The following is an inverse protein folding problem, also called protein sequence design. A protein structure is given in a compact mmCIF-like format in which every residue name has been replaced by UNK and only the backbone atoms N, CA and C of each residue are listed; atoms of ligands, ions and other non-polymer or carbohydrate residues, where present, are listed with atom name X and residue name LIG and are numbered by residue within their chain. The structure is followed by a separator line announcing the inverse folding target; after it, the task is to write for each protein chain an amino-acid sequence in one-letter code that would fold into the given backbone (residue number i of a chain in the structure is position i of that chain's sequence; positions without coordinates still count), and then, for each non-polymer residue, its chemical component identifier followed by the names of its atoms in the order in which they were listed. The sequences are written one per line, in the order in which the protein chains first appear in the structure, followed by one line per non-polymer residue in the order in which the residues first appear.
data_IF_502112758107
#
_entry.id   IF_502112758107
#
_cell.length_a   1.000
_cell.length_b   1.000
_cell.length_c   1.000
_cell.angle_alpha   90.00
_cell.angle_beta   90.00
_cell.angle_gamma   90.00
#
_symmetry.space_group_name_H-M   'P 1'
#
loop_
_entity.id
_entity.type
_entity.pdbx_description
1 polymer ?
#
# COMPACT_ATOMS: atom_id res chain seq x y z
N UNK A 1 -44.83 21.18 34.20
CA UNK A 1 -44.08 22.70 34.65
C UNK A 1 -43.25 22.78 33.04
N UNK A 2 -42.97 23.84 32.69
CA UNK A 2 -42.93 24.03 31.32
C UNK A 2 -41.23 23.36 31.52
N UNK A 3 -40.40 24.31 32.40
CA UNK A 3 -39.25 24.25 32.44
C UNK A 3 -38.57 22.07 32.18
N UNK A 4 -38.94 21.21 33.21
CA UNK A 4 -39.20 19.64 33.23
C UNK A 4 -39.52 19.39 31.96
N UNK A 5 -40.14 19.47 31.05
CA UNK A 5 -40.86 19.06 30.18
C UNK A 5 -39.63 19.44 29.02
N UNK A 6 -39.25 20.75 29.01
CA UNK A 6 -38.41 21.35 28.22
C UNK A 6 -36.66 20.82 28.60
N UNK A 7 -36.63 20.30 29.54
CA UNK A 7 -35.18 19.74 30.12
C UNK A 7 -35.08 18.11 29.42
N UNK A 8 -36.40 17.76 29.35
CA UNK A 8 -36.75 15.99 28.79
C UNK A 8 -36.80 16.09 27.76
N UNK A 9 -37.25 17.26 26.86
CA UNK A 9 -37.07 17.46 25.15
C UNK A 9 -35.71 17.35 25.18
N UNK A 10 -34.97 18.56 25.75
CA UNK A 10 -33.35 18.44 25.23
C UNK A 10 -32.55 17.35 25.48
N UNK A 11 -32.95 16.83 26.24
CA UNK A 11 -31.87 15.29 26.78
C UNK A 11 -32.34 13.67 26.30
N UNK A 12 -34.06 14.08 25.53
CA UNK A 12 -34.38 13.15 24.43
C UNK A 12 -33.39 13.70 22.88
N UNK A 13 -33.70 14.77 22.57
CA UNK A 13 -32.76 15.31 21.69
C UNK A 13 -31.16 14.60 21.34
N UNK A 14 -30.76 15.22 22.69
CA UNK A 14 -29.56 14.48 22.84
C UNK A 14 -29.49 13.02 22.86
N UNK A 15 -30.25 12.45 23.23
CA UNK A 15 -29.92 11.01 23.02
C UNK A 15 -30.42 10.36 21.59
N UNK A 16 -31.15 11.27 21.06
CA UNK A 16 -31.53 10.70 19.38
C UNK A 16 -30.19 11.12 18.75
N UNK A 17 -29.72 12.14 18.68
CA UNK A 17 -28.31 12.63 18.29
C UNK A 17 -27.15 11.47 18.38
N UNK A 18 -26.75 11.49 19.83
CA UNK A 18 -25.96 10.38 19.89
C UNK A 18 -26.28 8.85 19.56
N UNK A 19 -27.61 8.47 19.24
CA UNK A 19 -28.11 7.46 18.32
C UNK A 19 -28.01 7.67 17.32
N UNK A 20 -27.65 8.59 16.28
CA UNK A 20 -27.17 8.89 14.94
C UNK A 20 -25.99 8.66 14.53
N UNK A 21 -25.29 9.48 15.80
CA UNK A 21 -24.09 9.26 15.87
C UNK A 21 -23.31 7.85 16.18
N UNK A 22 -23.88 7.05 16.84
CA UNK A 22 -23.82 5.39 16.97
C UNK A 22 -23.49 4.84 15.66
N UNK A 23 -25.16 4.90 14.58
CA UNK A 23 -25.09 4.50 13.67
C UNK A 23 -24.69 4.80 12.40
N UNK A 24 -23.62 5.85 12.38
CA UNK A 24 -22.86 6.39 12.12
C UNK A 24 -21.58 5.55 12.03
N UNK A 25 -20.98 5.87 12.71
CA UNK A 25 -19.97 5.44 13.34
C UNK A 25 -19.86 3.46 13.12
N UNK A 26 -20.68 3.06 13.43
CA UNK A 26 -20.89 1.67 12.64
C UNK A 26 -21.13 1.33 11.64
N UNK A 27 -21.70 1.98 10.61
CA UNK A 27 -21.62 1.92 9.11
C UNK A 27 -20.09 2.44 8.63
N UNK A 28 -19.61 3.32 9.30
CA UNK A 28 -17.95 3.77 9.19
C UNK A 28 -16.94 2.44 9.76
N UNK A 29 -17.21 1.43 10.88
CA UNK A 29 -16.99 0.05 10.92
C UNK A 29 -16.81 -0.89 10.12
N UNK A 30 -18.07 -0.81 9.40
CA UNK A 30 -18.34 -2.09 8.73
C UNK A 30 -18.07 -1.94 7.09
N UNK A 31 -17.43 -0.52 6.96
CA UNK A 31 -16.62 -0.13 5.78
C UNK A 31 -15.67 -0.16 6.28
N UNK A 32 -14.74 0.27 7.43
CA UNK A 32 -13.69 -0.35 7.14
C UNK A 32 -13.40 -2.02 7.63
N UNK A 33 -14.04 -2.33 8.04
CA UNK A 33 -14.10 -3.68 8.25
C UNK A 33 -13.39 -4.39 6.99
N UNK A 34 -14.38 -4.23 5.62
CA UNK A 34 -14.41 -4.45 4.49
C UNK A 34 -13.37 -4.36 3.74
N UNK A 35 -12.92 -3.21 4.23
CA UNK A 35 -11.50 -2.83 3.02
C UNK A 35 -10.53 -4.01 3.93
N UNK A 36 -10.01 -4.00 5.35
CA UNK A 36 -9.23 -4.94 5.81
C UNK A 36 -9.41 -6.07 5.10
N UNK A 37 -10.55 -6.82 4.74
CA UNK A 37 -10.75 -7.85 4.29
C UNK A 37 -10.61 -8.24 2.72
N UNK A 38 -10.82 -7.06 2.32
CA UNK A 38 -9.99 -6.71 0.61
C UNK A 38 -8.59 -6.53 0.82
N UNK A 39 -8.18 -5.80 1.32
CA UNK A 39 -6.95 -5.94 1.77
C UNK A 39 -5.95 -7.46 1.99
N UNK A 40 -7.04 -7.95 2.79
CA UNK A 40 -6.07 -9.27 3.44
C UNK A 40 -5.96 -9.99 1.98
N UNK A 41 -7.29 -10.63 1.04
CA UNK A 41 -7.14 -10.81 -0.23
C UNK A 41 -6.09 -10.36 -1.17
N UNK A 42 -6.42 -9.41 -1.05
CA UNK A 42 -4.79 -8.59 -2.61
C UNK A 42 -3.75 -9.20 -1.80
N UNK A 43 -3.36 -9.45 -0.67
CA UNK A 43 -2.25 -9.65 0.22
C UNK A 43 -2.16 -10.99 -0.46
N UNK A 44 -3.00 -11.80 -0.06
CA UNK A 44 -2.84 -13.44 -0.48
C UNK A 44 -2.82 -14.06 -1.95
N UNK A 45 -3.22 -12.96 -2.79
CA UNK A 45 -3.28 -13.11 -4.35
C UNK A 45 -1.88 -12.59 -4.57
N UNK A 46 -1.03 -11.04 -3.68
CA UNK A 46 0.28 -11.12 -3.64
C UNK A 46 1.20 -11.72 -4.04
N UNK A 47 0.84 -12.51 -2.71
CA UNK A 47 1.86 -14.16 -2.46
C UNK A 47 1.72 -14.95 -3.14
N UNK A 48 0.84 -15.43 -3.39
CA UNK A 48 0.74 -16.47 -4.47
C UNK A 48 1.83 -15.86 -5.78
N UNK A 49 1.31 -14.50 -6.07
CA UNK A 49 2.09 -13.94 -7.38
C UNK A 49 3.38 -13.77 -7.00
N UNK A 50 3.91 -13.73 -6.15
CA UNK A 50 5.27 -13.88 -5.45
C UNK A 50 5.87 -15.60 -5.58
N UNK A 51 5.69 -16.14 -5.18
CA UNK A 51 5.46 -17.98 -5.18
C UNK A 51 5.49 -18.19 -6.89
N UNK A 52 4.71 -18.16 -7.67
CA UNK A 52 4.67 -18.25 -8.82
C UNK A 52 5.33 -17.75 -9.69
N UNK A 53 6.24 -16.37 -9.18
CA UNK A 53 7.35 -15.51 -9.70
C UNK A 53 8.72 -16.57 -9.55
N UNK A 54 8.95 -16.23 -8.02
CA UNK A 54 10.08 -17.22 -7.43
C UNK A 54 10.22 -18.59 -7.96
N UNK A 55 8.90 -19.21 -8.44
CA UNK A 55 9.18 -20.75 -8.98
C UNK A 55 9.69 -20.66 -10.30
N UNK A 56 9.33 -19.50 -11.14
CA UNK A 56 10.35 -19.20 -12.74
C UNK A 56 11.92 -18.90 -12.91
N UNK A 57 12.29 -18.69 -11.99
CA UNK A 57 13.64 -17.96 -11.87
C UNK A 57 14.82 -19.05 -11.83
N UNK A 58 14.62 -20.33 -11.59
CA UNK A 58 15.83 -21.33 -10.80
C UNK A 58 15.83 -22.01 -12.55
N UNK A 59 14.29 -22.18 -13.12
CA UNK A 59 14.54 -22.81 -14.61
C UNK A 59 15.38 -21.87 -15.75
N UNK A 60 14.96 -20.76 -15.25
CA UNK A 60 15.54 -19.41 -16.26
C UNK A 60 17.08 -19.84 -16.01
N UNK A 61 17.45 -19.48 -14.54
CA UNK A 61 19.17 -19.30 -15.00
C UNK A 61 19.49 -20.66 -14.98
N UNK A 62 19.17 -21.58 -15.22
CA UNK A 62 19.68 -23.29 -15.57
C UNK A 62 19.50 -22.68 -17.25
N UNK A 63 18.65 -22.64 -17.79
CA UNK A 63 18.68 -22.01 -18.99
C UNK A 63 19.69 -20.98 -20.01
N UNK A 64 20.25 -20.00 -18.78
CA UNK A 64 21.42 -18.98 -18.97
C UNK A 64 22.34 -19.72 -18.96
N UNK A 65 22.42 -20.34 -17.53
CA UNK A 65 24.23 -21.35 -17.44
C UNK A 65 24.57 -21.87 -18.70
N UNK A 66 23.01 -22.95 -19.37
CA UNK A 66 23.46 -23.82 -20.47
C UNK A 66 23.73 -23.07 -21.49
N UNK A 67 23.40 -21.95 -21.50
CA UNK A 67 23.35 -21.09 -22.71
C UNK A 67 24.84 -20.33 -23.10
N UNK A 68 25.74 -20.06 -21.69
CA UNK A 68 26.97 -19.57 -21.41
C UNK A 68 27.86 -20.59 -21.47
N UNK A 69 27.56 -22.15 -21.50
CA UNK A 69 28.29 -23.22 -21.16
C UNK A 69 28.57 -23.18 -22.76
N UNK A 70 27.41 -23.34 -23.38
CA UNK A 70 27.54 -23.49 -25.28
C UNK A 70 28.27 -21.80 -25.79
N UNK A 71 28.67 -20.86 -25.21
CA UNK A 71 29.41 -19.58 -25.97
C UNK A 71 31.04 -19.76 -25.44
N UNK A 72 30.93 -20.76 -24.15
CA UNK A 72 32.50 -21.51 -24.06
C UNK A 72 33.15 -22.37 -24.78
N UNK A 73 32.27 -23.16 -25.06
CA UNK A 73 32.03 -24.78 -26.02
C UNK A 73 32.68 -24.00 -27.52
N UNK A 74 31.99 -23.10 -27.95
CA UNK A 74 31.59 -22.54 -29.28
C UNK A 74 33.13 -21.80 -29.10
N UNK A 75 33.63 -20.85 -28.26
CA UNK A 75 34.74 -20.62 -27.69
C UNK A 75 36.26 -21.76 -28.43
N UNK A 76 36.23 -22.83 -27.40
CA UNK A 76 37.09 -23.47 -27.55
C UNK A 76 37.01 -23.91 -29.26
N UNK A 77 36.09 -24.59 -29.69
CA UNK A 77 35.98 -24.73 -30.66
C UNK A 77 36.89 -23.90 -31.96
N UNK A 78 36.73 -22.39 -31.47
CA UNK A 78 37.57 -21.64 -32.69
C UNK A 78 38.62 -21.63 -32.05
N UNK A 79 39.64 -21.73 -30.42
CA UNK A 79 40.64 -21.95 -30.53
C UNK A 79 41.24 -23.62 -30.99
N UNK A 80 40.55 -24.21 -31.00
CA UNK A 80 41.00 -25.68 -31.12
C UNK A 80 41.08 -25.66 -32.77
N UNK A 81 40.36 -24.91 -33.83
CA UNK A 81 40.48 -24.69 -35.10
C UNK A 81 41.73 -23.11 -35.56
N UNK A 82 42.03 -22.76 -34.46
CA UNK A 82 43.24 -22.10 -34.97
C UNK A 82 44.41 -22.18 -35.51
N UNK A 83 44.85 -22.94 -35.67
CA UNK A 83 45.87 -23.45 -36.48
C UNK A 83 44.93 -24.50 -37.74
N UNK A 84 45.90 -24.31 -38.76
CA UNK A 84 45.48 -24.95 -39.66
C UNK A 84 45.97 -26.52 -39.74
N UNK A 85 44.99 -27.68 -39.93
CA UNK A 85 45.64 -28.78 -39.96
C UNK A 85 46.24 -29.16 -41.31
N UNK A 86 46.96 -29.65 -41.31
CA UNK A 86 48.18 -30.69 -42.27
C UNK A 86 47.28 -30.67 -43.39
N UNK A 87 47.26 -30.62 -44.45
CA UNK A 87 46.78 -31.14 -45.66
C UNK A 87 45.26 -30.76 -46.10
N UNK A 88 44.45 -29.70 -45.21
CA UNK A 88 43.68 -29.05 -45.82
C UNK A 88 43.94 -27.51 -46.72
N UNK A 89 42.83 -27.88 -47.71
CA UNK A 89 42.90 -26.37 -48.29
C UNK A 89 42.65 -25.18 -47.61
N UNK A 90 43.31 -24.13 -47.86
CA UNK A 90 43.34 -22.70 -46.99
C UNK A 90 42.08 -22.16 -47.57
N UNK A 91 40.87 -22.07 -48.45
CA UNK A 91 39.98 -22.03 -48.57
C UNK A 91 38.27 -22.75 -47.54
N UNK A 92 38.96 -23.71 -47.44
CA UNK A 92 37.74 -24.73 -46.83
C UNK A 92 38.28 -23.86 -44.85
N UNK A 93 39.40 -24.77 -45.05
CA UNK A 93 40.13 -23.98 -43.31
C UNK A 93 39.06 -23.13 -42.79
N UNK A 94 39.45 -21.49 -43.87
CA UNK A 94 38.96 -20.10 -43.52
C UNK A 94 37.16 -20.48 -43.41
N UNK A 95 36.59 -21.37 -44.46
CA UNK A 95 35.40 -21.14 -44.34
C UNK A 95 34.83 -21.95 -42.89
N UNK A 96 35.40 -22.98 -42.88
CA UNK A 96 35.10 -23.77 -41.31
C UNK A 96 35.73 -22.30 -40.21
N UNK A 97 36.14 -22.33 -39.90
CA UNK A 97 36.07 -21.16 -39.27
C UNK A 97 35.53 -19.60 -38.68
N UNK A 98 34.82 -19.23 -40.38
CA UNK A 98 33.66 -18.47 -40.52
C UNK A 98 32.67 -19.25 -39.63
N UNK A 99 32.40 -20.35 -39.68
CA UNK A 99 31.25 -21.36 -39.29
C UNK A 99 31.65 -21.32 -38.19
N UNK A 100 32.31 -21.58 -37.38
CA UNK A 100 32.38 -21.31 -35.57
C UNK A 100 32.15 -20.45 -35.45
N UNK A 101 32.67 -19.00 -36.03
CA UNK A 101 32.92 -17.41 -35.62
C UNK A 101 31.05 -17.38 -35.58
N UNK A 102 30.66 -18.00 -36.78
CA UNK A 102 28.86 -17.58 -36.69
C UNK A 102 27.97 -18.23 -35.28
N UNK A 103 28.72 -19.67 -35.32
CA UNK A 103 28.11 -20.54 -33.99
C UNK A 103 28.24 -19.60 -32.84
N UNK A 104 29.38 -19.09 -32.67
CA UNK A 104 30.19 -18.33 -31.42
C UNK A 104 28.62 -16.91 -31.15
N UNK A 105 28.41 -16.40 -32.82
CA UNK A 105 27.61 -14.86 -32.23
C UNK A 105 26.49 -15.58 -32.26
N UNK A 106 25.89 -16.72 -32.57
CA UNK A 106 24.63 -17.32 -32.55
C UNK A 106 24.01 -17.71 -30.99
N UNK A 107 25.56 -18.45 -30.37
CA UNK A 107 25.64 -18.92 -28.61
C UNK A 107 25.41 -17.46 -28.14
N UNK A 108 26.22 -16.45 -28.37
CA UNK A 108 26.27 -15.02 -27.51
C UNK A 108 24.89 -14.74 -26.91
N UNK A 109 23.96 -14.17 -28.61
CA UNK A 109 22.88 -13.76 -28.83
C UNK A 109 21.94 -14.77 -27.78
N UNK A 110 22.13 -15.93 -28.06
CA UNK A 110 21.07 -16.88 -27.30
C UNK A 110 21.34 -16.84 -25.65
N UNK A 111 22.37 -16.45 -25.29
CA UNK A 111 23.22 -16.46 -23.74
C UNK A 111 22.31 -15.21 -23.02
N UNK A 112 22.75 -13.81 -23.71
CA UNK A 112 22.06 -12.63 -23.84
C UNK A 112 20.50 -12.40 -23.63
N UNK A 113 19.61 -13.35 -24.53
CA UNK A 113 18.44 -13.76 -24.82
C UNK A 113 17.88 -14.33 -23.01
N UNK A 114 18.91 -15.58 -22.93
CA UNK A 114 18.61 -16.03 -21.81
C UNK A 114 18.23 -15.10 -20.51
N UNK A 115 19.45 -14.50 -20.16
CA UNK A 115 20.35 -13.57 -18.83
C UNK A 115 19.50 -12.37 -19.31
N UNK A 116 18.56 -11.95 -19.99
CA UNK A 116 18.08 -10.93 -19.85
C UNK A 116 16.33 -11.18 -19.78
N UNK A 117 15.43 -12.72 -19.64
CA UNK A 117 14.62 -13.59 -19.53
C UNK A 117 14.61 -13.66 -17.71
N UNK A 118 16.32 -14.32 -17.47
CA UNK A 118 16.97 -14.01 -15.82
C UNK A 118 15.93 -12.61 -14.68
N UNK A 119 16.87 -11.49 -15.86
CA UNK A 119 16.54 -10.32 -15.24
C UNK A 119 14.86 -10.03 -14.89
N UNK A 120 14.10 -10.31 -16.22
CA UNK A 120 12.77 -9.95 -16.21
C UNK A 120 11.93 -10.91 -15.38
N UNK A 121 11.98 -11.87 -14.73
CA UNK A 121 11.77 -12.97 -13.98
C UNK A 121 12.22 -12.34 -12.39
N UNK A 122 13.65 -12.13 -12.31
CA UNK A 122 13.62 -11.35 -11.10
C UNK A 122 12.77 -9.74 -10.45
N UNK A 123 12.40 -8.90 -11.61
CA UNK A 123 12.01 -7.60 -11.74
C UNK A 123 10.79 -8.08 -11.80
N UNK A 124 9.73 -8.97 -11.81
CA UNK A 124 8.95 -9.75 -11.36
C UNK A 124 8.91 -10.42 -9.98
N UNK A 125 9.60 -10.75 -9.83
CA UNK A 125 9.57 -11.11 -8.30
C UNK A 125 9.47 -9.90 -7.35
N UNK A 126 10.40 -8.73 -7.70
CA UNK A 126 10.79 -7.44 -6.68
C UNK A 126 9.00 -6.74 -7.32
N UNK A 127 8.59 -6.75 -8.35
CA UNK A 127 7.22 -6.19 -8.13
C UNK A 127 6.35 -6.67 -7.12
N UNK A 128 6.14 -8.22 -7.64
CA UNK A 128 5.10 -8.48 -6.75
C UNK A 128 5.55 -8.64 -5.21
N UNK A 129 6.66 -8.65 -4.79
CA UNK A 129 7.05 -8.38 -3.18
C UNK A 129 6.21 -7.02 -2.66
N UNK A 130 6.84 -5.89 -3.76
CA UNK A 130 6.21 -4.51 -3.28
C UNK A 130 4.68 -4.38 -2.85
N UNK A 131 4.10 -5.26 -4.11
CA UNK A 131 2.61 -5.41 -3.68
C UNK A 131 2.30 -5.88 -2.66
N UNK A 132 3.02 -7.22 -2.08
CA UNK A 132 2.78 -7.83 -0.36
C UNK A 132 3.05 -6.56 0.25
N UNK A 133 4.24 -6.03 0.38
CA UNK A 133 4.29 -4.75 1.00
C UNK A 133 2.94 -3.45 1.02
N UNK A 134 2.64 -3.29 -0.07
CA UNK A 134 1.59 -2.19 -0.48
C UNK A 134 0.41 -3.12 0.24
N UNK A 135 0.33 -3.92 0.31
CA UNK A 135 -1.23 -4.11 0.93
C UNK A 135 -0.85 -4.43 2.42
N UNK A 136 0.25 -5.06 3.08
CA UNK A 136 0.34 -5.22 4.59
C UNK A 136 0.49 -3.48 5.53
N UNK A 137 0.85 -2.44 4.74
CA UNK A 137 0.69 -0.99 4.68
C UNK A 137 -0.84 -1.02 4.74
N UNK A 138 -1.93 -1.43 3.56
CA UNK A 138 -2.60 -0.80 3.90
C UNK A 138 -4.20 -1.38 4.85
N UNK A 139 -3.19 -2.76 5.29
CA UNK A 139 -3.88 -3.68 6.35
C UNK A 139 -3.96 -3.03 7.85
N UNK A 140 -2.09 -2.88 7.97
CA UNK A 140 -2.10 -2.14 9.04
C UNK A 140 -2.67 -0.58 9.42
N UNK A 141 -2.88 0.66 8.28
CA UNK A 141 -3.53 1.18 7.99
C UNK A 141 -5.30 1.79 8.51
N UNK A 142 -6.00 0.02 7.57
CA UNK A 142 -7.01 -0.28 7.91
C UNK A 142 -7.38 -0.26 9.20
N UNK A 143 -6.33 -1.41 10.20
CA UNK A 143 -7.08 -2.06 11.06
C UNK A 143 -6.86 -0.82 12.52
N UNK A 144 -5.82 0.06 12.42
CA UNK A 144 -5.97 1.09 13.14
C UNK A 144 -6.96 2.37 12.96
N UNK A 145 -7.59 2.18 11.56
CA UNK A 145 -8.77 3.02 11.98
C UNK A 145 -9.92 2.07 12.50
N UNK A 146 -9.96 0.95 12.07
CA UNK A 146 -11.05 0.01 13.04
C UNK A 146 -11.33 0.63 14.29
N UNK A 147 -9.82 0.62 14.32
CA UNK A 147 -9.65 0.30 16.14
C UNK A 147 -10.15 1.76 16.80
N UNK A 148 -9.87 2.61 16.19
CA UNK A 148 -10.26 4.28 16.49
C UNK A 148 -11.54 4.20 16.62
N UNK A 149 -12.51 3.97 15.23
CA UNK A 149 -13.89 3.72 15.37
C UNK A 149 -14.12 3.10 16.23
N UNK A 150 -14.15 1.72 16.88
CA UNK A 150 -14.48 1.09 18.02
C UNK A 150 -14.11 1.83 19.35
N UNK A 151 -13.28 2.28 19.40
CA UNK A 151 -12.98 3.51 20.67
C UNK A 151 -13.68 4.64 20.71
N UNK A 152 -14.38 5.19 19.56
CA UNK A 152 -15.36 6.07 19.53
C UNK A 152 -16.45 5.68 19.56
N UNK A 153 -16.43 4.59 19.62
CA UNK A 153 -18.01 4.14 19.52
C UNK A 153 -18.54 3.89 20.85
N UNK A 154 -16.93 3.31 21.59
CA UNK A 154 -16.95 2.84 22.94
C UNK A 154 -17.44 4.35 23.96
N UNK A 155 -16.35 5.10 24.02
CA UNK A 155 -16.75 6.21 24.11
C UNK A 155 -18.11 6.89 24.28
N UNK A 156 -19.02 6.54 23.34
CA UNK A 156 -20.54 7.16 23.59
C UNK A 156 -21.85 6.83 24.70
N UNK A 157 -20.96 5.53 25.12
CA UNK A 157 -21.31 4.61 25.91
C UNK A 157 -22.07 5.18 27.45
N UNK A 158 -20.65 5.84 27.88
CA UNK A 158 -21.20 6.50 29.24
C UNK A 158 -21.61 7.68 28.78
N UNK A 159 -21.29 8.11 28.07
CA UNK A 159 -22.84 9.59 27.63
C UNK A 159 -23.84 9.09 27.77
N UNK A 160 -24.23 7.96 26.86
CA UNK A 160 -25.24 7.89 26.90
C UNK A 160 -26.41 7.05 28.05
N UNK A 161 -25.35 6.49 29.16
CA UNK A 161 -26.07 6.28 30.29
C UNK A 161 -26.21 7.51 31.38
N UNK A 162 -25.15 8.42 30.84
CA UNK A 162 -25.72 9.78 31.98
C UNK A 162 -26.82 10.36 31.85
N UNK A 163 -27.17 10.47 30.08
CA UNK A 163 -28.36 11.25 29.64
C UNK A 163 -29.58 10.41 30.19
N UNK A 164 -29.21 9.25 29.75
CA UNK A 164 -30.43 8.07 30.23
C UNK A 164 -31.28 8.18 32.00
N UNK A 165 -29.85 8.70 32.36
CA UNK A 165 -30.23 8.64 34.12
C UNK A 165 -30.21 9.89 34.65
N UNK A 166 -30.10 10.91 33.53
CA UNK A 166 -30.81 12.58 33.80
C UNK A 166 -32.69 12.57 33.66
N UNK A 167 -32.38 12.10 32.26
CA UNK A 167 -34.16 11.52 31.65
C UNK A 167 -35.14 10.84 32.51
N UNK A 168 -34.33 9.48 33.47
CA UNK A 168 -35.04 8.99 34.31
C UNK A 168 -35.39 10.05 35.60
N UNK A 169 -34.41 10.78 36.08
CA UNK A 169 -34.22 11.42 37.02
C UNK A 169 -35.72 12.73 36.98
N UNK A 170 -35.27 13.25 35.72
CA UNK A 170 -36.31 14.26 35.40
C UNK A 170 -37.79 13.62 35.68
N UNK A 171 -37.99 12.38 34.98
CA UNK A 171 -39.62 11.85 34.99
C UNK A 171 -39.69 11.28 36.21
N UNK A 172 -39.20 11.23 37.30
CA UNK A 172 -38.93 10.98 38.92
C UNK A 172 -39.57 12.34 39.82
N UNK A 173 -38.79 13.30 39.03
CA UNK A 173 -38.73 14.59 39.97
C UNK A 173 -40.33 14.95 39.30
N UNK A 174 -40.68 14.69 38.08
CA UNK A 174 -41.73 15.32 37.17
C UNK A 174 -43.15 14.59 38.41
N UNK A 175 -42.89 13.06 38.17
CA UNK A 175 -44.05 12.28 38.90
C UNK A 175 -43.93 12.62 40.62
N UNK A 176 -43.11 13.08 41.40
CA UNK A 176 -42.93 13.50 42.90
C UNK A 176 -43.95 14.94 42.90
N UNK A 177 -43.54 16.26 41.83
CA UNK A 177 -44.32 17.13 42.48
C UNK A 177 -45.67 17.06 41.81
N UNK A 178 -46.40 15.76 40.88
CA UNK A 178 -47.45 16.19 40.96
C UNK A 178 -48.04 14.99 42.02
N UNK A 179 -47.42 14.83 42.79
CA UNK A 179 -47.86 13.86 44.02
C UNK A 179 -47.66 14.88 45.26
N UNK A 180 -46.82 15.97 45.62
CA UNK A 180 -46.34 16.27 46.53
C UNK A 180 -46.44 18.05 45.99
N UNK A 181 -46.86 18.92 46.50
CA UNK A 181 -46.72 20.71 46.03
C UNK A 181 -45.75 21.20 46.82
N UNK A 182 -45.74 20.70 47.89
CA UNK A 182 -44.58 21.26 49.24
C UNK A 182 -43.04 20.93 48.62
N UNK A 183 -43.33 19.58 48.27
CA UNK A 183 -41.75 19.15 47.73
C UNK A 183 -40.99 20.42 46.46
N UNK A 184 -42.13 21.17 45.84
CA UNK A 184 -41.60 21.97 44.61
C UNK A 184 -40.34 22.78 44.43
N UNK A 185 -40.14 23.18 46.00
CA UNK A 185 -38.81 24.47 46.15
C UNK A 185 -37.56 23.76 46.28
N UNK A 186 -37.75 22.34 46.78
CA UNK A 186 -36.56 21.61 46.90
C UNK A 186 -35.87 21.30 45.23
N UNK A 187 -37.04 20.45 44.41
CA UNK A 187 -37.23 20.03 43.39
C UNK A 187 -36.29 21.14 41.95
N UNK A 188 -36.78 22.93 42.19
CA UNK A 188 -36.49 23.85 41.48
C UNK A 188 -34.80 23.82 41.98
N UNK A 189 -34.34 23.49 43.25
CA UNK A 189 -32.77 23.83 43.34
C UNK A 189 -32.30 22.50 42.36
N UNK A 190 -32.90 21.15 42.60
CA UNK A 190 -31.89 19.99 41.87
C UNK A 190 -32.14 20.47 39.96
N UNK A 191 -33.48 20.71 39.73
CA UNK A 191 -33.66 21.10 38.68
C UNK A 191 -32.40 22.32 38.13
N UNK A 192 -32.24 23.25 38.71
CA UNK A 192 -30.97 23.93 38.35
C UNK A 192 -29.44 23.29 38.41
N UNK A 193 -29.49 22.60 39.49
CA UNK A 193 -28.30 21.82 39.24
C UNK A 193 -27.75 20.82 37.73
N UNK A 194 -28.69 20.05 37.62
CA UNK A 194 -29.26 19.05 36.18
C UNK A 194 -28.89 19.95 35.25
N UNK A 195 -29.54 21.45 35.29
CA UNK A 195 -29.34 22.52 33.69
C UNK A 195 -27.99 22.72 33.82
N UNK A 196 -27.07 22.75 34.93
CA UNK A 196 -25.82 23.28 34.90
C UNK A 196 -25.52 21.81 34.51
N UNK A 197 -25.48 20.50 34.78
CA UNK A 197 -24.72 19.51 34.16
C UNK A 197 -24.92 19.12 33.02
N UNK A 198 -26.42 19.45 32.42
CA UNK A 198 -26.63 18.90 31.56
C UNK A 198 -25.68 20.55 30.21
N UNK A 199 -25.46 21.34 30.32
CA UNK A 199 -24.78 22.44 29.77
C UNK A 199 -23.22 22.00 29.52
N UNK A 200 -22.85 21.72 30.52
CA UNK A 200 -21.49 21.21 30.84
C UNK A 200 -21.32 19.82 29.99
N UNK A 201 -22.49 19.10 29.92
CA UNK A 201 -22.05 17.73 29.03
C UNK A 201 -22.53 18.19 27.23
N UNK A 202 -23.09 19.26 27.05
CA UNK A 202 -23.23 19.57 25.77
C UNK A 202 -21.81 20.30 25.89
N UNK A 203 -21.45 21.24 26.64
CA UNK A 203 -20.06 21.51 25.99
C UNK A 203 -19.07 20.27 25.40
N UNK A 204 -18.97 19.66 26.35
CA UNK A 204 -18.26 18.60 25.85
C UNK A 204 -18.49 18.08 24.90
N UNK A 205 -19.58 17.46 25.10
CA UNK A 205 -20.22 16.99 23.59
C UNK A 205 -19.67 18.23 21.74
N UNK A 206 -19.86 19.11 21.89
CA UNK A 206 -19.23 20.39 21.79
C UNK A 206 -18.09 20.43 21.05
N UNK A 207 -16.89 20.45 22.18
CA UNK A 207 -15.43 19.79 21.72
C UNK A 207 -15.43 18.74 20.96
N UNK A 208 -15.97 17.52 21.40
CA UNK A 208 -15.67 16.41 20.86
C UNK A 208 -15.74 16.16 19.46
N UNK A 209 -17.28 16.81 19.24
CA UNK A 209 -17.49 17.40 17.68
C UNK A 209 -16.43 17.68 16.87
N UNK A 210 -15.72 18.82 17.60
CA UNK A 210 -15.05 19.66 16.76
C UNK A 210 -13.48 18.44 16.91
N UNK A 211 -12.83 18.19 17.71
CA UNK A 211 -12.21 17.36 17.85
C UNK A 211 -12.44 16.12 16.89
N UNK A 212 -13.38 15.26 16.68
CA UNK A 212 -14.28 14.53 15.35
C UNK A 212 -14.19 15.27 14.06
N UNK A 213 -14.22 16.04 13.69
CA UNK A 213 -14.17 16.87 12.94
C UNK A 213 -12.60 17.51 12.40
N UNK A 214 -12.19 17.60 13.13
CA UNK A 214 -10.93 17.77 12.81
C UNK A 214 -9.74 16.45 12.99
N UNK A 215 -10.39 15.47 13.45
CA UNK A 215 -9.81 14.19 12.98
C UNK A 215 -10.12 13.86 11.39
N UNK A 216 -11.21 13.89 11.32
CA UNK A 216 -11.98 13.70 9.54
C UNK A 216 -11.09 14.37 8.76
N UNK A 217 -10.90 15.61 9.08
CA UNK A 217 -10.23 16.48 7.51
C UNK A 217 -8.92 15.89 7.93
N UNK A 218 -8.33 15.59 8.95
CA UNK A 218 -6.75 15.37 8.98
C UNK A 218 -6.60 13.92 8.29
N UNK A 219 -7.85 13.16 8.49
CA UNK A 219 -7.23 11.93 7.59
C UNK A 219 -8.19 12.10 6.40
N UNK A 220 -8.53 13.06 5.70
CA UNK A 220 -8.90 13.10 4.23
C UNK A 220 -7.96 13.87 4.22
N UNK A 221 -6.45 14.81 4.38
CA UNK A 221 -5.50 15.27 4.06
C UNK A 221 -4.68 14.13 3.76
N UNK A 222 -4.27 12.69 4.99
CA UNK A 222 -3.57 12.20 4.89
C UNK A 222 -3.92 10.88 4.10
N UNK A 223 -5.19 10.46 2.96
CA UNK A 223 -5.56 10.02 2.36
C UNK A 223 -5.57 10.68 0.42
N UNK A 224 -5.45 12.07 0.93
CA UNK A 224 -4.80 12.85 -0.54
C UNK A 224 -3.06 12.88 -0.71
N UNK A 225 -2.25 12.57 0.61
CA UNK A 225 -1.62 13.04 0.80
C UNK A 225 -0.72 11.46 0.07
N UNK A 226 -1.60 9.98 0.75
CA UNK A 226 -1.26 8.60 0.09
C UNK A 226 -1.45 8.70 -1.38
N UNK A 227 -2.76 9.34 -1.43
CA UNK A 227 -2.90 8.94 -3.32
C UNK A 227 -1.53 9.91 -3.89
N UNK A 228 -1.08 11.01 -3.42
CA UNK A 228 -0.32 11.51 -4.40
C UNK A 228 1.04 11.18 -4.28
N UNK A 229 1.39 10.16 -3.34
CA UNK A 229 2.78 9.48 -2.91
C UNK A 229 2.48 8.23 -3.71
N UNK A 230 1.36 7.34 -3.92
CA UNK A 230 1.10 6.39 -4.92
C UNK A 230 1.14 6.62 -6.27
N UNK A 231 0.99 7.76 -6.96
CA UNK A 231 0.88 7.86 -8.10
C UNK A 231 2.63 8.85 -8.53
N UNK A 232 3.12 9.20 -7.25
CA UNK A 232 4.69 9.51 -7.32
C UNK A 232 5.67 8.00 -7.74
N UNK A 233 4.85 6.92 -6.86
CA UNK A 233 5.55 5.94 -6.91
C UNK A 233 5.50 5.47 -8.09
N UNK A 234 4.13 5.41 -8.45
CA UNK A 234 3.84 4.43 -9.70
C UNK A 234 4.81 5.69 -10.83
N UNK A 235 4.99 6.76 -10.97
CA UNK A 235 5.51 7.67 -12.05
C UNK A 235 6.78 7.14 -12.09
N UNK A 236 7.58 6.94 -10.67
CA UNK A 236 9.23 6.60 -10.36
C UNK A 236 9.37 5.13 -11.14
N UNK A 237 7.96 4.53 -11.14
CA UNK A 237 8.34 3.03 -11.08
C UNK A 237 8.36 2.75 -12.63
N UNK A 238 7.90 3.91 -13.73
CA UNK A 238 8.16 3.78 -15.07
C UNK A 238 9.46 4.81 -15.31
N UNK A 239 9.82 5.47 -14.71
CA UNK A 239 11.07 6.32 -15.00
C UNK A 239 12.47 5.54 -14.74
N UNK A 240 12.44 5.06 -13.55
CA UNK A 240 13.53 4.29 -13.33
C UNK A 240 14.06 3.41 -14.46
N UNK A 241 13.22 2.52 -14.83
CA UNK A 241 13.67 1.58 -15.84
C UNK A 241 14.03 2.21 -17.08
N UNK A 242 13.42 3.13 -17.48
CA UNK A 242 13.57 4.42 -18.76
C UNK A 242 14.90 5.25 -18.42
N UNK A 243 15.47 5.19 -16.99
CA UNK A 243 16.64 5.77 -16.75
C UNK A 243 17.58 5.25 -16.97
N UNK A 244 17.42 3.70 -16.40
CA UNK A 244 18.37 2.53 -16.93
C UNK A 244 18.90 2.09 -18.00
N UNK A 245 17.37 1.84 -18.69
CA UNK A 245 18.00 1.80 -19.95
C UNK A 245 18.63 2.72 -20.60
N UNK A 246 18.52 4.07 -20.70
CA UNK A 246 19.41 5.43 -21.52
C UNK A 246 20.98 5.13 -20.58
N UNK A 247 20.91 5.01 -19.59
CA UNK A 247 22.23 4.66 -19.03
C UNK A 247 22.80 3.52 -19.39
N UNK A 248 22.42 2.83 -20.23
CA UNK A 248 22.94 1.03 -20.43
C UNK A 248 23.40 1.86 -21.90
N UNK A 249 22.73 2.29 -22.66
CA UNK A 249 23.06 2.68 -24.02
C UNK A 249 23.99 3.63 -23.72
N UNK A 250 23.98 4.56 -22.98
CA UNK A 250 24.58 5.88 -22.70
C UNK A 250 26.72 4.83 -22.50
N UNK A 251 26.46 3.96 -21.64
CA UNK A 251 27.96 2.54 -21.53
C UNK A 251 28.22 2.31 -22.99
N UNK A 252 27.02 1.81 -23.46
CA UNK A 252 27.29 1.01 -24.90
C UNK A 252 28.15 2.24 -25.98
N UNK A 253 27.45 3.09 -26.03
CA UNK A 253 28.09 4.22 -27.17
C UNK A 253 29.03 4.70 -26.78
N UNK A 254 29.76 4.55 -25.14
CA UNK A 254 30.99 4.96 -24.78
C UNK A 254 32.03 3.99 -25.00
N UNK A 255 31.69 2.54 -24.51
CA UNK A 255 32.46 1.77 -24.87
C UNK A 255 32.83 1.51 -26.75
N UNK A 256 31.49 1.69 -27.22
CA UNK A 256 32.04 1.79 -29.06
C UNK A 256 32.80 2.93 -29.23
N UNK A 257 32.39 4.22 -28.43
CA UNK A 257 33.78 5.19 -29.21
C UNK A 257 34.94 4.78 -28.42
N UNK A 258 35.16 4.17 -27.35
CA UNK A 258 36.70 3.85 -26.85
C UNK A 258 36.95 2.58 -28.08
N UNK A 259 36.46 1.88 -28.76
CA UNK A 259 37.09 1.03 -29.31
C UNK A 259 37.01 2.01 -30.69
N UNK A 260 36.61 2.44 -31.53
CA UNK A 260 36.73 3.03 -32.03
C UNK A 260 37.93 4.39 -32.03
N UNK A 261 38.68 4.66 -31.13
CA UNK A 261 39.79 5.60 -30.86
C UNK A 261 40.71 4.30 -30.66
N UNK A 262 40.17 3.40 -30.07
CA UNK A 262 41.85 2.40 -30.02
C UNK A 262 42.00 1.62 -31.10
N UNK A 263 41.10 1.71 -32.45
CA UNK A 263 40.97 1.01 -33.51
C UNK A 263 41.68 2.29 -34.33
N UNK A 264 41.75 3.83 -34.39
CA UNK A 264 41.79 5.00 -35.09
C UNK A 264 43.67 4.84 -34.46
N UNK A 265 44.10 4.96 -33.19
CA UNK A 265 45.08 5.04 -32.71
C UNK A 265 46.25 3.80 -32.87
N UNK A 266 45.65 2.50 -33.49
CA UNK A 266 46.40 1.08 -34.12
C UNK A 266 46.53 1.29 -35.56
N UNK A 267 46.09 2.19 -35.91
CA UNK A 267 46.18 2.46 -37.19
C UNK A 267 47.10 3.76 -37.96
N UNK A 268 47.54 4.23 -37.23
CA UNK A 268 48.09 5.83 -37.13
C UNK A 268 49.85 5.07 -38.01
N UNK A 269 50.23 6.30 -38.75
CA UNK A 269 51.33 5.75 -39.50
C UNK A 269 52.54 5.56 -38.58
#
# INVERSE_FOLDING_TARGET
MPFLEQEATRLQTALQALAAQQTALTTQLTSQQQAVATAQTQRTNAQAGVTQAQARVPPLQAAASAAEAQVADAQQDILDASEPPEGIPPATWRARLAALRKKLALAQTAATAAQAKVTEAQQSVAQTQAQVQAADRQIAAATTAVQATQAAIAALQPRRQELQAGLTEIERMNAEITRDPMARAALQEVAAQLTTRTATLEESLLVTRFELEDAEALLASLLTRRNELTTLLATLATQIPEAETQAAAAEQALAAAEAEVTTLLQDGP
#
